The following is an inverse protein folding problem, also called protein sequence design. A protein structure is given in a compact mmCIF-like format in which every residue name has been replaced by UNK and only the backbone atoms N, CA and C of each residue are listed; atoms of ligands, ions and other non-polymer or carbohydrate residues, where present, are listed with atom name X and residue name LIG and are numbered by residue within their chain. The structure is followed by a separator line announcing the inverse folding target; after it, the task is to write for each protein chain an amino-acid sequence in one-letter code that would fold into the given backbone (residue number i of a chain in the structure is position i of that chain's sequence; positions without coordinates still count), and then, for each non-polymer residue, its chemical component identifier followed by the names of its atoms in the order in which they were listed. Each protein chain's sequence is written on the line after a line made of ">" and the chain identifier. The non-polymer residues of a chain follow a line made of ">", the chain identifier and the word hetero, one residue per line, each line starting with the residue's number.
data_IF_823207632762
#
_entry.id   IF_823207632762
#
_cell.length_a   1.000
_cell.length_b   1.000
_cell.length_c   1.000
_cell.angle_alpha   90.00
_cell.angle_beta   90.00
_cell.angle_gamma   90.00
#
_symmetry.space_group_name_H-M   'P 1'
#
loop_
_entity.id
_entity.type
_entity.pdbx_description
1 polymer ?
#
# COMPACT_ATOMS: atom_id res chain seq x y z
N UNK A 1 2.75 3.06 -20.34
CA UNK A 1 1.81 2.02 -19.16
C UNK A 1 2.71 2.72 -18.05
N UNK A 2 2.66 3.83 -18.00
CA UNK A 2 3.84 4.31 -17.01
C UNK A 2 3.78 3.84 -15.35
N UNK A 3 4.88 3.47 -14.56
CA UNK A 3 5.44 3.02 -13.91
C UNK A 3 4.80 3.66 -12.57
N UNK A 4 3.88 3.20 -11.80
CA UNK A 4 3.51 4.02 -10.50
C UNK A 4 4.59 4.09 -9.78
N UNK A 5 5.56 5.02 -9.32
CA UNK A 5 6.11 4.62 -8.33
C UNK A 5 5.43 5.30 -6.90
N UNK A 6 5.70 4.33 -5.94
CA UNK A 6 4.68 4.65 -5.00
C UNK A 6 5.77 4.37 -3.45
N UNK A 7 5.35 4.67 -1.96
CA UNK A 7 6.37 4.51 -1.21
C UNK A 7 5.83 3.05 -0.62
N UNK A 8 6.92 2.77 -0.04
CA UNK A 8 7.02 1.52 0.31
C UNK A 8 6.43 1.21 2.03
N UNK A 9 5.54 0.66 1.95
CA UNK A 9 4.41 0.07 3.28
C UNK A 9 4.47 -1.48 3.98
N UNK A 10 5.29 -1.48 4.89
CA UNK A 10 5.29 -2.95 5.74
C UNK A 10 3.86 -3.09 5.71
N UNK A 11 2.82 -4.22 5.67
CA UNK A 11 1.76 -4.48 6.27
C UNK A 11 2.04 -5.56 7.72
N UNK A 12 2.36 -4.60 8.70
CA UNK A 12 2.53 -5.33 9.90
C UNK A 12 0.94 -6.38 10.12
N UNK A 13 0.76 -7.20 10.07
CA UNK A 13 -0.20 -7.69 10.79
C UNK A 13 -0.39 -7.68 11.97
N UNK A 14 -1.98 -7.71 12.50
CA UNK A 14 -2.52 -7.30 13.68
C UNK A 14 -1.70 -7.78 15.36
N UNK A 15 -1.77 -6.52 16.14
CA UNK A 15 -1.52 -6.67 17.09
C UNK A 15 -1.20 -7.98 18.12
N UNK A 16 -1.83 -8.94 17.81
CA UNK A 16 -0.38 -10.46 18.11
C UNK A 16 0.51 -10.31 17.92
N UNK A 17 1.24 -9.71 17.16
CA UNK A 17 2.38 -10.11 16.26
C UNK A 17 3.57 -9.35 17.33
N UNK A 18 3.51 -8.71 18.52
CA UNK A 18 4.38 -8.12 19.69
C UNK A 18 4.83 -10.02 20.09
N UNK A 19 3.96 -10.65 20.67
CA UNK A 19 4.41 -11.82 21.23
C UNK A 19 4.95 -12.77 20.43
N UNK A 20 4.52 -12.89 19.28
CA UNK A 20 5.29 -13.86 18.19
C UNK A 20 6.55 -13.80 17.93
N UNK A 21 6.75 -12.22 17.45
CA UNK A 21 8.09 -11.32 17.51
C UNK A 21 9.19 -12.06 18.27
N UNK A 22 8.62 -11.47 19.76
CA UNK A 22 9.50 -12.05 20.83
C UNK A 22 9.66 -13.35 20.57
N UNK A 23 8.57 -14.13 20.59
CA UNK A 23 9.31 -15.66 20.50
C UNK A 23 10.16 -15.35 19.24
N UNK A 24 9.92 -15.54 18.22
CA UNK A 24 11.04 -15.72 17.49
C UNK A 24 12.35 -14.78 17.15
N UNK A 25 12.53 -13.87 18.26
CA UNK A 25 13.86 -13.15 18.67
C UNK A 25 14.32 -13.90 19.71
N UNK A 26 13.75 -14.56 20.47
CA UNK A 26 14.71 -15.42 21.24
C UNK A 26 15.15 -16.74 21.14
N UNK A 27 13.97 -17.53 19.87
CA UNK A 27 14.60 -18.49 19.25
C UNK A 27 15.60 -18.42 18.34
N UNK A 28 15.70 -16.80 17.82
CA UNK A 28 16.60 -16.68 16.94
C UNK A 28 18.14 -16.05 17.41
N UNK A 29 17.77 -16.01 18.47
CA UNK A 29 19.44 -16.00 19.74
C UNK A 29 19.67 -17.28 20.56
N UNK A 30 19.18 -17.92 19.62
CA UNK A 30 19.55 -18.94 20.65
C UNK A 30 20.71 -20.21 19.71
N UNK A 31 21.21 -19.18 19.05
CA UNK A 31 22.25 -19.58 17.67
C UNK A 31 21.66 -20.25 16.11
N UNK A 32 20.24 -19.74 16.18
CA UNK A 32 19.80 -20.34 14.91
C UNK A 32 20.94 -19.57 13.46
N UNK A 33 20.69 -20.14 12.64
CA UNK A 33 21.06 -19.64 10.93
C UNK A 33 20.14 -19.15 11.06
N UNK A 34 19.65 -17.46 10.28
CA UNK A 34 19.05 -17.08 10.02
C UNK A 34 19.10 -16.46 8.47
N UNK A 35 18.03 -17.66 7.42
CA UNK A 35 17.95 -17.38 6.14
C UNK A 35 17.33 -16.16 5.88
N UNK A 36 17.73 -14.90 4.80
CA UNK A 36 17.83 -13.43 4.47
C UNK A 36 16.28 -13.75 3.75
N UNK A 37 15.16 -12.64 4.11
CA UNK A 37 13.72 -12.94 3.64
C UNK A 37 13.93 -13.11 1.93
N UNK A 38 13.13 -14.52 1.52
CA UNK A 38 13.14 -14.66 -0.02
C UNK A 38 11.63 -14.50 -0.73
N UNK A 39 12.18 -13.40 -1.92
CA UNK A 39 11.67 -13.17 -3.15
C UNK A 39 12.59 -13.22 -4.08
N UNK A 40 12.44 -13.71 -4.89
CA UNK A 40 13.38 -14.61 -5.84
C UNK A 40 14.22 -13.65 -5.97
N UNK A 41 15.50 -14.22 -6.30
CA UNK A 41 16.97 -13.34 -6.28
C UNK A 41 17.25 -11.94 -6.21
N UNK A 42 18.76 -12.14 -5.34
CA UNK A 42 19.69 -10.91 -5.30
C UNK A 42 19.55 -9.81 -6.13
N UNK A 43 18.47 -8.76 -5.37
CA UNK A 43 18.73 -7.75 -6.31
C UNK A 43 19.12 -6.54 -5.25
N UNK A 44 20.26 -5.82 -5.25
CA UNK A 44 20.85 -4.96 -4.45
C UNK A 44 20.08 -4.08 -3.98
N UNK A 45 18.95 -4.03 -2.54
CA UNK A 45 18.27 -2.40 -2.86
C UNK A 45 18.47 -1.16 -3.70
N UNK A 46 17.97 -0.60 -4.50
CA UNK A 46 18.45 0.39 -5.11
C UNK A 46 19.05 1.11 -4.21
N UNK A 47 20.39 1.77 -4.62
CA UNK A 47 20.91 2.86 -3.59
C UNK A 47 20.23 3.79 -3.70
N UNK A 48 19.23 4.16 -4.08
CA UNK A 48 18.02 4.90 -4.86
C UNK A 48 16.68 5.14 -3.58
N UNK A 49 16.79 4.42 -3.02
CA UNK A 49 15.59 3.84 -2.42
C UNK A 49 14.18 3.98 -3.03
N UNK A 50 13.75 3.86 -4.24
CA UNK A 50 12.93 2.82 -4.99
C UNK A 50 12.23 2.02 -4.95
N UNK A 51 11.46 1.84 -4.71
CA UNK A 51 10.71 0.19 -5.32
C UNK A 51 9.72 -0.33 -5.81
N UNK A 52 10.10 -0.82 -7.05
CA UNK A 52 9.35 -1.17 -8.45
C UNK A 52 7.93 -2.21 -7.77
N UNK A 53 7.03 -2.55 -9.22
CA UNK A 53 5.93 -3.60 -8.84
C UNK A 53 6.30 -4.48 -8.30
N UNK A 54 7.50 -5.57 -9.14
CA UNK A 54 7.88 -6.86 -8.81
C UNK A 54 8.94 -6.94 -7.69
N UNK A 55 9.07 -5.40 -6.24
CA UNK A 55 9.63 -5.53 -5.09
C UNK A 55 8.13 -6.24 -4.14
N UNK A 56 6.75 -6.26 -4.77
CA UNK A 56 5.74 -6.66 -4.08
C UNK A 56 5.74 -7.84 -3.91
N UNK A 57 5.29 -8.44 -2.40
CA UNK A 57 5.12 -9.98 -2.49
C UNK A 57 5.35 -10.09 -0.98
N UNK A 58 5.47 -11.57 -1.01
CA UNK A 58 5.70 -12.02 0.65
C UNK A 58 7.11 -12.58 0.80
N UNK A 59 7.48 -11.92 1.90
CA UNK A 59 8.83 -12.47 2.05
C UNK A 59 8.96 -13.12 3.30
N UNK A 60 9.63 -14.22 3.54
CA UNK A 60 9.20 -14.98 4.79
C UNK A 60 10.74 -15.38 5.73
N UNK A 61 11.19 -15.09 6.74
CA UNK A 61 12.29 -14.99 7.06
C UNK A 61 12.34 -16.62 7.82
N UNK A 62 13.40 -17.14 8.10
CA UNK A 62 13.66 -18.74 8.41
C UNK A 62 14.74 -18.52 9.62
N UNK A 63 14.39 -18.96 10.58
CA UNK A 63 15.39 -19.34 11.95
C UNK A 63 15.25 -20.45 11.99
N UNK A 64 16.60 -21.63 11.99
CA UNK A 64 16.38 -23.24 11.97
C UNK A 64 17.72 -23.13 12.79
N UNK A 65 17.62 -23.83 14.27
CA UNK A 65 18.28 -24.50 15.52
C UNK A 65 18.26 -25.60 15.53
N UNK A 66 19.31 -26.82 16.13
CA UNK A 66 19.14 -28.45 16.23
C UNK A 66 18.16 -28.71 16.95
N UNK A 67 17.01 -27.73 18.10
CA UNK A 67 15.67 -28.15 18.59
C UNK A 67 14.76 -28.41 17.58
N UNK A 68 15.01 -27.01 16.14
CA UNK A 68 14.13 -27.04 14.65
C UNK A 68 13.80 -26.09 14.20
N UNK A 69 12.80 -25.34 13.79
CA UNK A 69 12.74 -24.65 12.51
C UNK A 69 11.13 -23.20 12.66
N UNK A 70 11.36 -22.49 13.05
CA UNK A 70 10.46 -21.19 12.70
C UNK A 70 10.51 -20.19 12.03
N UNK A 71 9.32 -19.60 11.25
CA UNK A 71 9.70 -18.60 10.51
C UNK A 71 8.68 -17.65 10.33
N UNK A 72 8.57 -16.34 9.88
CA UNK A 72 7.83 -15.48 9.38
C UNK A 72 7.64 -14.76 8.79
N UNK A 73 6.42 -14.06 7.76
CA UNK A 73 5.85 -14.29 6.68
C UNK A 73 5.74 -12.50 6.74
N UNK A 74 6.15 -11.61 5.97
CA UNK A 74 5.78 -10.21 6.06
C UNK A 74 5.56 -10.23 4.72
N UNK A 75 4.47 -8.85 4.44
CA UNK A 75 3.56 -9.27 2.87
C UNK A 75 4.17 -7.61 2.78
N UNK A 76 4.58 -6.96 1.57
CA UNK A 76 5.29 -5.93 1.20
C UNK A 76 4.36 -5.75 -0.01
N UNK A 77 4.05 -4.28 -0.12
CA UNK A 77 3.04 -3.68 -0.92
C UNK A 77 3.14 -2.21 -1.34
N UNK A 78 2.90 -1.52 -2.57
CA UNK A 78 3.05 -0.23 -2.62
C UNK A 78 1.96 0.64 -2.67
N UNK A 79 1.97 1.94 -1.71
CA UNK A 79 1.15 2.20 -1.27
C UNK A 79 1.75 4.27 -2.28
N UNK A 80 0.65 4.92 -2.49
CA UNK A 80 0.54 5.71 -3.40
C UNK A 80 -0.65 6.70 -3.03
N UNK A 81 -0.67 7.89 -3.72
CA UNK A 81 -1.33 8.95 -2.96
C UNK A 81 -2.70 9.00 -3.66
N UNK A 82 -4.29 9.64 -3.81
CA UNK A 82 -5.08 9.79 -5.25
C UNK A 82 -4.30 10.42 -5.86
N UNK A 83 -4.78 9.73 -7.26
CA UNK A 83 -4.89 10.40 -8.35
C UNK A 83 -6.21 10.36 -9.30
N UNK A 84 -6.79 11.56 -9.75
CA UNK A 84 -7.64 11.64 -10.34
C UNK A 84 -7.41 10.92 -11.74
N UNK A 85 -7.99 10.28 -12.22
CA UNK A 85 -8.26 9.46 -13.44
C UNK A 85 -9.24 9.90 -14.52
N UNK A 86 -10.35 10.60 -13.76
CA UNK A 86 -11.64 11.10 -14.39
C UNK A 86 -12.05 12.06 -13.61
N UNK A 87 -11.91 13.45 -14.16
CA UNK A 87 -12.34 14.67 -13.71
C UNK A 87 -13.85 14.70 -13.87
N UNK A 88 -14.69 15.29 -13.24
CA UNK A 88 -16.27 15.82 -14.00
C UNK A 88 -15.72 17.15 -14.70
N UNK A 89 -16.50 17.13 -15.59
CA UNK A 89 -16.60 18.30 -16.75
C UNK A 89 -17.74 19.33 -16.52
N UNK A 90 -17.82 20.65 -17.04
CA UNK A 90 -18.63 21.35 -16.76
C UNK A 90 -19.78 21.01 -17.71
N UNK A 91 -21.05 21.37 -16.68
CA UNK A 91 -22.51 20.90 -17.29
C UNK A 91 -23.06 21.61 -17.11
N UNK A 92 -23.49 22.58 -18.25
CA UNK A 92 -25.18 23.69 -18.34
C UNK A 92 -26.77 22.48 -18.32
N UNK A 93 -26.97 22.98 -17.47
CA UNK A 93 -28.49 22.02 -17.44
C UNK A 93 -29.58 22.95 -17.76
N UNK A 94 -30.47 22.49 -18.21
CA UNK A 94 -31.92 23.20 -18.14
C UNK A 94 -33.08 22.97 -16.87
N UNK A 95 -33.91 23.82 -16.31
CA UNK A 95 -34.59 23.89 -15.01
C UNK A 95 -35.65 22.04 -15.77
N UNK A 96 -35.22 21.12 -14.86
CA UNK A 96 -35.83 19.81 -14.85
C UNK A 96 -35.14 18.74 -14.86
N UNK A 97 -33.60 18.89 -15.69
CA UNK A 97 -32.79 18.21 -15.97
C UNK A 97 -32.40 17.58 -15.02
N UNK A 98 -31.67 16.28 -15.12
CA UNK A 98 -30.61 15.62 -14.32
C UNK A 98 -29.31 15.74 -14.19
N UNK A 99 -28.93 16.28 -13.31
CA UNK A 99 -27.22 16.44 -13.21
C UNK A 99 -26.26 14.65 -12.61
N UNK A 100 -25.70 14.39 -14.06
CA UNK A 100 -24.80 13.34 -13.60
C UNK A 100 -23.08 13.59 -13.54
N UNK A 101 -22.59 13.69 -12.55
CA UNK A 101 -20.88 14.04 -12.34
C UNK A 101 -20.22 12.50 -12.23
N UNK A 102 -19.36 12.54 -13.03
CA UNK A 102 -18.58 11.30 -12.91
C UNK A 102 -17.19 11.86 -12.19
N UNK A 103 -16.85 11.05 -11.38
CA UNK A 103 -15.71 11.53 -10.36
C UNK A 103 -14.80 9.74 -10.60
N UNK A 104 -13.62 9.94 -10.84
CA UNK A 104 -12.22 8.72 -10.80
C UNK A 104 -11.21 9.06 -10.17
N UNK A 105 -10.86 8.43 -9.32
CA UNK A 105 -9.67 8.58 -8.77
C UNK A 105 -8.88 6.98 -8.44
N UNK A 106 -7.56 6.91 -8.57
CA UNK A 106 -6.61 5.73 -8.70
C UNK A 106 -5.83 5.68 -7.06
N UNK A 107 -5.20 4.72 -5.80
CA UNK A 107 -4.53 4.91 -5.08
C UNK A 107 -4.74 3.92 -4.28
N UNK A 108 -3.90 3.85 -3.71
CA UNK A 108 -3.19 2.87 -2.78
C UNK A 108 -3.46 2.89 -1.27
N UNK A 109 -4.36 3.06 -0.44
CA UNK A 109 -5.54 2.21 -0.25
C UNK A 109 -6.46 3.01 -1.43
N UNK A 110 -7.20 2.13 -1.95
CA UNK A 110 -8.73 3.21 -2.84
C UNK A 110 -9.34 4.74 -1.79
N UNK A 111 -9.00 5.57 -2.38
CA UNK A 111 -9.44 6.74 -2.46
C UNK A 111 -11.01 6.63 -2.39
N UNK A 112 -10.92 7.62 -0.61
CA UNK A 112 -12.72 7.91 -1.12
C UNK A 112 -13.30 9.51 -1.35
N UNK A 113 -14.37 9.45 -2.63
CA UNK A 113 -14.32 10.37 -3.28
C UNK A 113 -15.56 11.03 -2.26
N UNK A 114 -15.60 12.24 -2.09
CA UNK A 114 -16.44 13.39 -1.73
C UNK A 114 -16.49 14.52 -2.62
N UNK A 115 -18.39 14.78 -2.58
CA UNK A 115 -18.27 15.93 -3.47
C UNK A 115 -18.83 17.05 -2.42
N UNK A 116 -18.80 18.25 -2.44
CA UNK A 116 -19.21 19.91 -2.04
C UNK A 116 -20.24 20.46 -2.83
N UNK A 117 -21.18 21.00 -2.74
CA UNK A 117 -21.66 22.23 -3.49
C UNK A 117 -21.29 23.38 -2.95
N UNK A 118 -20.58 24.03 -3.63
CA UNK A 118 -20.44 25.63 -3.44
C UNK A 118 -21.54 26.79 -4.37
N UNK A 119 -22.65 26.94 -3.06
CA UNK A 119 -23.54 28.22 -3.48
C UNK A 119 -23.05 29.30 -4.09
N UNK A 120 -23.04 29.84 -5.01
CA UNK A 120 -22.79 31.19 -5.68
C UNK A 120 -24.10 31.73 -5.87
N UNK A 121 -24.66 32.59 -4.70
CA UNK A 121 -25.71 33.75 -5.02
C UNK A 121 -25.34 34.70 -6.10
N UNK A 122 -25.37 34.64 -7.32
CA UNK A 122 -25.72 35.79 -8.08
C UNK A 122 -26.81 36.23 -7.55
N UNK A 123 -26.91 37.68 -7.34
CA UNK A 123 -27.66 38.76 -6.60
C UNK A 123 -28.80 38.72 -7.63
N UNK A 124 -29.98 38.57 -7.56
CA UNK A 124 -31.11 38.99 -8.49
C UNK A 124 -31.03 39.97 -9.13
N UNK A 125 -31.51 40.61 -10.09
CA UNK A 125 -31.92 41.72 -10.64
C UNK A 125 -33.10 42.71 -10.20
#
# INVERSE_FOLDING_TARGET
>A
MGDKKGDLNIVRSSNLFSFYLLHFYFFALSGSEVKPLQQGRRQRGGTDGVWEHHDIGNYTCTASNIVGKDSHTISITIQYGPSFTELPSDVSLNKGEKLRLTCKATGSPRPQITWTFKHKSTPGK
#
